data_IF_658083937123
#
_entry.id   IF_658083937123
#
_cell.length_a   1.000
_cell.length_b   1.000
_cell.length_c   1.000
_cell.angle_alpha   90.00
_cell.angle_beta   90.00
_cell.angle_gamma   90.00
#
_symmetry.space_group_name_H-M   'P 1'
#
loop_
_entity.id
_entity.type
_entity.pdbx_description
1 polymer ?
#
# COMPACT_ATOMS: atom_id res chain seq x y z
N UNK A 1 11.59 4.25 -5.30
CA UNK A 1 10.03 3.40 -5.11
C UNK A 1 10.54 1.69 -5.02
N UNK A 2 9.79 0.68 -3.85
CA UNK A 2 10.32 -0.19 -4.02
C UNK A 2 10.33 -1.11 -4.95
N UNK A 3 11.30 -1.89 -6.03
CA UNK A 3 11.50 -1.90 -7.23
C UNK A 3 10.95 -3.43 -7.28
N UNK A 4 9.77 -3.83 -8.16
CA UNK A 4 9.11 -4.87 -7.63
C UNK A 4 10.06 -6.54 -8.38
N UNK A 5 10.03 -7.54 -7.72
CA UNK A 5 10.74 -8.30 -8.21
C UNK A 5 10.19 -8.49 -9.66
N UNK A 6 11.13 -9.06 -10.52
CA UNK A 6 11.32 -9.12 -12.16
C UNK A 6 10.68 -10.81 -12.77
N UNK A 7 10.93 -11.34 -11.93
CA UNK A 7 9.92 -12.63 -12.02
C UNK A 7 9.00 -13.28 -12.05
N UNK A 8 8.76 -12.40 -11.04
CA UNK A 8 6.79 -12.26 -11.76
C UNK A 8 5.92 -11.98 -12.30
N UNK A 9 6.88 -11.25 -13.59
CA UNK A 9 6.46 -10.93 -14.98
C UNK A 9 6.48 -11.35 -16.02
N UNK A 10 7.46 -12.93 -15.71
CA UNK A 10 7.20 -13.60 -16.61
C UNK A 10 6.06 -14.88 -16.36
N UNK A 11 5.26 -15.20 -17.81
CA UNK A 11 4.61 -16.08 -17.47
C UNK A 11 5.53 -17.53 -16.95
N UNK A 12 4.89 -18.56 -16.78
CA UNK A 12 5.68 -19.89 -16.56
C UNK A 12 3.97 -20.80 -16.79
N UNK A 13 5.09 -22.13 -17.12
CA UNK A 13 4.18 -22.97 -17.51
C UNK A 13 2.79 -23.27 -16.40
N UNK A 14 2.80 -22.95 -15.12
CA UNK A 14 1.62 -22.84 -14.02
C UNK A 14 1.07 -21.88 -13.85
N UNK A 15 1.63 -20.04 -14.30
CA UNK A 15 1.53 -18.67 -14.34
C UNK A 15 1.36 -18.03 -14.62
N UNK A 16 -0.05 -17.48 -15.16
CA UNK A 16 -0.04 -16.00 -16.44
C UNK A 16 0.84 -14.98 -15.74
N UNK A 17 1.80 -14.48 -16.57
CA UNK A 17 2.40 -13.22 -16.22
C UNK A 17 1.76 -12.00 -15.60
N UNK A 18 2.39 -11.65 -14.44
CA UNK A 18 1.69 -10.77 -13.86
C UNK A 18 1.73 -9.18 -14.10
N UNK A 19 0.85 -8.21 -14.09
CA UNK A 19 0.85 -6.96 -14.59
C UNK A 19 0.93 -5.75 -13.26
N UNK A 20 1.97 -5.10 -13.53
CA UNK A 20 2.63 -4.40 -12.52
C UNK A 20 1.92 -3.55 -12.53
N UNK A 21 0.91 -2.58 -11.47
CA UNK A 21 0.33 -1.71 -11.64
C UNK A 21 0.96 -0.78 -10.08
N UNK A 22 0.36 0.76 -10.60
CA UNK A 22 0.39 1.28 -9.47
C UNK A 22 -0.15 1.86 -8.44
N UNK A 23 -0.34 2.14 -7.08
CA UNK A 23 -1.42 2.02 -6.01
C UNK A 23 -1.26 3.55 -6.41
N UNK A 24 -3.06 3.81 -6.75
CA UNK A 24 -3.40 5.20 -6.91
C UNK A 24 -2.96 6.17 -5.49
N UNK A 25 -3.13 6.02 -4.42
CA UNK A 25 -2.57 6.26 -3.30
C UNK A 25 -1.66 6.58 -3.28
N UNK A 26 -0.62 5.94 -3.03
CA UNK A 26 0.86 6.17 -3.33
C UNK A 26 1.28 7.27 -4.51
N UNK A 27 0.28 7.27 -5.36
CA UNK A 27 0.44 8.65 -6.24
C UNK A 27 -0.08 9.86 -5.76
N UNK A 28 -1.16 9.82 -5.38
CA UNK A 28 -1.85 11.05 -5.11
C UNK A 28 -1.29 11.92 -3.49
N UNK A 29 -0.49 10.51 -3.22
CA UNK A 29 0.15 11.03 -1.56
C UNK A 29 1.53 11.68 -1.92
N UNK A 30 1.91 11.58 -2.83
CA UNK A 30 3.37 12.42 -3.52
C UNK A 30 2.92 13.84 -3.91
N UNK A 31 2.06 14.29 -4.52
CA UNK A 31 0.94 15.17 -5.06
C UNK A 31 2.08 16.59 -4.16
N UNK A 32 1.85 16.93 -3.09
CA UNK A 32 1.74 17.94 -2.05
C UNK A 32 3.84 17.92 -1.76
N UNK A 33 4.77 16.71 -2.26
CA UNK A 33 5.75 16.38 -2.26
C UNK A 33 6.10 17.15 -3.56
N UNK A 34 5.30 16.99 -4.10
CA UNK A 34 6.38 17.11 -5.61
C UNK A 34 5.81 18.50 -6.13
N UNK A 35 4.64 19.32 -5.79
CA UNK A 35 4.12 20.39 -6.06
C UNK A 35 3.96 21.35 -5.33
N UNK A 36 4.39 21.19 -4.14
CA UNK A 36 4.04 21.79 -2.90
C UNK A 36 2.62 22.34 -2.02
N UNK A 37 2.47 21.98 -1.04
CA UNK A 37 1.68 21.81 -0.57
C UNK A 37 0.37 23.18 -0.51
N UNK A 38 0.94 24.33 -0.77
CA UNK A 38 -0.01 25.32 -1.46
C UNK A 38 -0.82 25.06 -2.38
N UNK A 39 -0.54 24.93 -3.57
CA UNK A 39 -0.80 24.20 -4.89
C UNK A 39 -1.99 23.03 -4.12
N UNK A 40 -1.19 22.01 -3.97
CA UNK A 40 -2.31 20.37 -3.14
C UNK A 40 -3.59 21.06 -2.42
N UNK A 41 -3.37 21.88 -1.56
CA UNK A 41 -4.37 22.46 -0.66
C UNK A 41 -5.21 23.35 -0.45
N UNK A 42 -4.42 24.54 -0.99
CA UNK A 42 -5.07 25.87 -0.59
C UNK A 42 -5.50 26.59 -1.96
N UNK A 43 -5.48 25.42 -3.30
CA UNK A 43 -6.05 25.88 -4.92
C UNK A 43 -6.96 24.47 -4.97
N UNK A 44 -8.04 24.85 -6.14
CA UNK A 44 -8.87 23.37 -6.31
C UNK A 44 -8.11 22.56 -7.53
N UNK A 45 -6.52 22.43 -7.62
CA UNK A 45 -5.94 21.83 -8.33
C UNK A 45 -5.99 20.14 -8.33
N UNK A 46 -6.25 20.03 -6.97
CA UNK A 46 -6.45 18.30 -6.39
C UNK A 46 -7.96 17.99 -6.73
N UNK A 47 -8.81 18.73 -6.18
CA UNK A 47 -10.16 18.53 -6.70
C UNK A 47 -10.57 18.16 -8.50
N UNK A 48 -9.88 19.33 -9.20
CA UNK A 48 -9.99 19.04 -10.18
C UNK A 48 -9.52 17.75 -11.51
N UNK A 49 -8.11 17.73 -10.87
CA UNK A 49 -7.28 16.49 -11.48
C UNK A 49 -7.58 15.00 -10.93
N UNK A 50 -8.50 15.33 -9.70
CA UNK A 50 -8.72 14.01 -9.09
C UNK A 50 -10.45 13.52 -9.68
N UNK A 51 -10.86 14.41 -10.39
CA UNK A 51 -12.05 14.51 -10.78
C UNK A 51 -11.71 13.51 -12.85
N UNK A 52 -10.82 13.71 -13.14
CA UNK A 52 -10.25 13.56 -14.17
C UNK A 52 -9.74 11.99 -14.09
N UNK A 53 -9.06 12.00 -13.34
CA UNK A 53 -8.25 10.44 -12.75
C UNK A 53 -8.98 9.60 -12.53
N UNK A 54 -10.60 9.26 -12.29
CA UNK A 54 -11.10 8.17 -12.35
C UNK A 54 -12.00 8.13 -13.48
N UNK A 55 -12.14 8.99 -13.96
CA UNK A 55 -12.90 9.23 -15.65
C UNK A 55 -12.44 8.74 -16.77
N UNK A 56 -13.12 8.28 -17.69
CA UNK A 56 -12.70 7.77 -19.09
C UNK A 56 -12.30 9.11 -19.87
N UNK A 57 -12.48 10.64 -19.75
CA UNK A 57 -11.91 11.39 -20.20
C UNK A 57 -10.79 12.24 -19.62
N UNK A 58 -10.20 11.43 -19.00
CA UNK A 58 -8.64 11.69 -18.58
C UNK A 58 -7.87 12.34 -19.55
N UNK A 59 -7.45 12.22 -20.85
CA UNK A 59 -6.93 12.54 -21.79
C UNK A 59 -6.99 14.16 -21.97
N UNK A 60 -8.34 14.26 -22.14
CA UNK A 60 -8.54 15.83 -22.15
C UNK A 60 -8.53 16.66 -21.09
N UNK A 61 -9.27 16.04 -20.15
CA UNK A 61 -9.08 16.85 -18.40
C UNK A 61 -7.58 17.00 -17.70
N UNK A 62 -6.58 16.36 -18.08
CA UNK A 62 -5.77 16.14 -17.69
C UNK A 62 -4.84 17.15 -18.62
N UNK A 63 -4.95 17.49 -19.69
CA UNK A 63 -4.41 18.57 -20.40
C UNK A 63 -4.88 19.85 -20.21
N UNK A 64 -5.98 20.03 -19.98
CA UNK A 64 -6.93 21.21 -19.56
C UNK A 64 -6.30 21.73 -18.11
N UNK A 65 -6.53 20.81 -17.23
CA UNK A 65 -6.14 20.81 -15.49
C UNK A 65 -4.39 21.64 -15.62
N UNK A 66 -3.46 20.96 -16.21
CA UNK A 66 -1.93 21.11 -16.27
C UNK A 66 -1.98 22.79 -16.96
N UNK A 67 -2.63 22.84 -17.85
CA UNK A 67 -2.32 24.65 -18.48
C UNK A 67 -2.96 25.62 -18.00
N UNK A 68 -4.10 25.27 -17.08
CA UNK A 68 -4.52 25.98 -16.53
C UNK A 68 -3.91 26.16 -15.15
N UNK A 69 -3.33 25.74 -14.23
CA UNK A 69 -2.20 25.62 -13.42
C UNK A 69 -0.90 25.89 -14.21
N UNK A 70 -0.87 26.19 -15.21
CA UNK A 70 0.78 26.38 -15.62
C UNK A 70 1.90 25.39 -15.16
N UNK A 71 1.41 24.04 -15.91
CA UNK A 71 2.63 22.82 -15.02
C UNK A 71 2.94 22.13 -16.32
N UNK A 72 2.75 22.71 -17.45
CA UNK A 72 3.35 21.91 -19.08
C UNK A 72 4.56 21.68 -18.61
N UNK A 73 5.72 22.14 -18.29
CA UNK A 73 6.98 21.88 -18.40
C UNK A 73 7.37 21.36 -16.87
N UNK A 74 6.57 20.66 -16.12
CA UNK A 74 6.67 20.05 -14.88
C UNK A 74 6.75 18.47 -15.24
N UNK A 75 8.72 18.32 -15.02
CA UNK A 75 9.00 16.88 -15.38
C UNK A 75 8.51 15.67 -14.54
N UNK A 76 8.07 15.96 -13.33
CA UNK A 76 7.37 15.15 -13.08
C UNK A 76 6.06 14.63 -12.97
N UNK A 77 4.99 15.80 -13.85
CA UNK A 77 3.69 15.23 -14.12
C UNK A 77 3.57 14.52 -15.34
N UNK A 78 4.59 14.93 -16.55
CA UNK A 78 5.15 14.63 -17.83
C UNK A 78 5.56 13.21 -17.73
N UNK A 79 6.01 12.66 -16.61
CA UNK A 79 6.36 11.03 -16.06
C UNK A 79 5.29 10.58 -15.81
N UNK A 80 4.37 11.27 -15.39
CA UNK A 80 3.32 10.44 -14.40
C UNK A 80 1.90 10.19 -15.63
N UNK A 81 2.03 11.01 -16.69
CA UNK A 81 1.28 10.84 -17.41
C UNK A 81 1.50 10.05 -18.52
N UNK A 82 3.11 9.80 -18.60
CA UNK A 82 3.50 8.88 -19.56
C UNK A 82 2.88 6.77 -18.95
N UNK A 83 3.81 6.66 -18.02
CA UNK A 83 2.84 6.06 -17.31
C UNK A 83 1.55 6.04 -17.02
N UNK A 84 0.63 6.80 -17.18
CA UNK A 84 -1.17 6.55 -17.17
C UNK A 84 -1.60 5.40 -17.18
N UNK A 85 -1.46 4.58 -18.06
CA UNK A 85 -1.77 3.31 -18.36
C UNK A 85 -1.74 2.38 -16.89
N UNK A 86 -0.33 2.62 -16.69
CA UNK A 86 0.12 1.80 -15.20
C UNK A 86 -1.29 1.88 -13.84
N UNK A 87 -1.67 3.30 -14.05
CA UNK A 87 -2.28 3.99 -12.27
C UNK A 87 -3.55 4.38 -12.60
N UNK A 88 -3.92 4.53 -13.89
CA UNK A 88 -5.24 5.38 -14.29
C UNK A 88 -6.21 3.88 -13.96
N UNK A 89 -7.69 3.84 -13.99
CA UNK A 89 -8.33 2.87 -13.36
C UNK A 89 -9.27 2.65 -14.66
N UNK A 90 -9.57 4.12 -15.45
CA UNK A 90 -10.17 4.09 -16.74
C UNK A 90 -9.72 2.52 -17.68
N UNK A 91 -8.40 3.07 -17.63
CA UNK A 91 -7.64 1.72 -18.31
C UNK A 91 -7.52 0.26 -17.85
N UNK A 92 -8.31 0.03 -16.85
CA UNK A 92 -8.91 -0.82 -15.95
C UNK A 92 -9.62 -1.64 -16.56
N UNK A 93 -11.29 -1.06 -16.99
CA UNK A 93 -12.57 -1.32 -17.31
C UNK A 93 -12.44 -2.89 -17.62
N UNK A 94 -11.66 -2.83 -18.46
CA UNK A 94 -11.75 -4.09 -19.20
C UNK A 94 -11.11 -5.68 -18.56
N UNK A 95 -10.94 -5.41 -17.38
CA UNK A 95 -9.92 -6.40 -16.28
C UNK A 95 -10.72 -6.81 -15.62
N UNK A 96 -11.10 -8.02 -15.30
CA UNK A 96 -11.73 -8.66 -14.20
C UNK A 96 -11.12 -8.63 -13.01
N UNK A 97 -12.29 -7.82 -12.06
CA UNK A 97 -11.95 -7.62 -10.52
C UNK A 97 -10.95 -5.93 -10.73
N UNK A 98 -10.36 -5.63 -11.28
CA UNK A 98 -9.32 -4.58 -11.21
C UNK A 98 -10.17 -2.98 -10.61
N UNK A 99 -11.42 -3.39 -10.69
CA UNK A 99 -12.20 -2.05 -10.05
C UNK A 99 -12.39 -2.27 -8.39
N UNK A 100 -12.06 -3.34 -7.64
CA UNK A 100 -11.84 -3.47 -6.52
C UNK A 100 -10.39 -2.92 -5.73
N UNK A 101 -9.46 -2.71 -6.97
CA UNK A 101 -8.36 -2.06 -6.48
C UNK A 101 -8.44 -0.54 -6.87
N UNK A 102 -9.22 0.22 -6.91
CA UNK A 102 -9.66 1.90 -7.45
C UNK A 102 -9.65 2.13 -5.85
N UNK A 103 -9.87 1.61 -4.72
CA UNK A 103 -10.05 2.08 -3.47
C UNK A 103 -8.48 2.32 -2.39
N UNK A 104 -7.69 2.80 -2.29
CA UNK A 104 -6.77 3.14 -1.18
C UNK A 104 -7.19 2.64 0.57
N UNK A 105 -8.67 2.74 0.55
CA UNK A 105 -9.42 1.71 1.60
C UNK A 105 -8.81 0.01 2.07
N UNK A 106 -8.40 -0.59 0.98
CA UNK A 106 -8.11 -2.15 1.48
C UNK A 106 -6.52 -1.63 2.16
N UNK A 107 -5.50 -0.95 1.01
CA UNK A 107 -4.44 -1.16 2.02
C UNK A 107 -4.62 -0.38 3.13
N UNK A 108 -4.77 0.89 3.16
CA UNK A 108 -5.22 1.81 4.13
C UNK A 108 -6.19 1.01 5.80
N UNK A 109 -6.99 0.02 5.10
CA UNK A 109 -7.55 -0.99 6.42
C UNK A 109 -7.13 -1.93 6.73
N UNK A 110 -5.99 -2.48 5.78
CA UNK A 110 -5.04 -3.41 6.53
C UNK A 110 -3.82 -2.59 6.91
N UNK A 111 -3.45 -2.03 6.94
CA UNK A 111 -2.68 -0.80 7.62
C UNK A 111 -3.08 -0.42 8.79
N UNK A 112 -4.02 -0.07 8.84
CA UNK A 112 -4.63 0.56 10.07
C UNK A 112 -5.06 -0.82 11.13
N UNK A 113 -5.23 -1.80 10.30
CA UNK A 113 -5.25 -3.10 11.33
C UNK A 113 -4.34 -3.79 11.77
N UNK A 114 -2.80 -3.80 11.14
CA UNK A 114 -1.98 -3.88 11.39
C UNK A 114 -1.21 -3.38 12.81
N UNK A 115 -1.22 -1.88 12.17
CA UNK A 115 -0.99 -0.62 13.17
C UNK A 115 -1.09 -0.51 14.69
N UNK A 116 -2.70 -0.92 14.80
CA UNK A 116 -3.08 -1.65 16.62
C UNK A 116 -2.34 -2.67 16.98
N UNK A 117 -1.55 -3.61 16.31
CA UNK A 117 -0.75 -4.61 16.96
C UNK A 117 0.81 -4.59 17.06
N UNK A 118 1.24 -3.15 16.56
CA UNK A 118 2.71 -2.93 16.30
C UNK A 118 3.09 -1.73 17.17
N UNK A 119 4.21 -1.68 17.72
CA UNK A 119 4.90 -0.38 18.83
C UNK A 119 6.22 -0.22 17.71
N UNK A 120 6.84 0.97 17.72
CA UNK A 120 8.67 1.31 16.96
C UNK A 120 8.99 0.88 19.04
N UNK A 121 9.96 -0.41 18.03
CA UNK A 121 11.14 -1.09 19.28
C UNK A 121 10.58 -2.02 19.71
N UNK A 122 9.39 -2.64 19.44
CA UNK A 122 9.05 -3.99 19.38
C UNK A 122 10.14 -5.04 19.27
N UNK A 123 10.75 -6.44 20.02
CA UNK A 123 10.98 -7.35 20.15
C UNK A 123 10.48 -7.88 18.92
N UNK A 124 11.79 -9.36 18.18
CA UNK A 124 11.18 -10.18 17.03
C UNK A 124 9.78 -11.02 17.80
N UNK A 125 10.59 -11.82 18.97
CA UNK A 125 8.89 -12.46 19.91
C UNK A 125 8.07 -11.65 20.13
N UNK A 126 8.06 -10.23 20.29
CA UNK A 126 6.93 -9.74 21.13
C UNK A 126 5.81 -9.04 19.79
N UNK A 127 6.72 -8.83 18.34
CA UNK A 127 6.09 -8.51 16.98
C UNK A 127 5.28 -10.31 16.88
N UNK A 128 6.17 -11.21 16.43
CA UNK A 128 5.35 -12.16 16.42
C UNK A 128 4.21 -12.96 17.12
N UNK A 129 3.76 -12.78 19.04
CA UNK A 129 2.83 -12.82 19.72
C UNK A 129 1.40 -11.79 19.00
N UNK A 130 2.11 -10.49 18.95
CA UNK A 130 0.71 -9.61 18.37
C UNK A 130 0.54 -9.73 16.94
N UNK A 131 0.85 -10.06 16.17
CA UNK A 131 0.94 -11.05 15.15
C UNK A 131 -0.41 -12.23 15.09
N UNK A 132 0.45 -13.49 15.75
CA UNK A 132 -0.65 -13.93 15.60
C UNK A 132 -1.91 -14.00 16.61
N UNK A 133 -2.18 -12.63 18.21
CA UNK A 133 -3.31 -12.25 17.96
C UNK A 133 -4.04 -11.59 16.82
N UNK A 134 -3.77 -11.14 16.34
CA UNK A 134 -4.19 -10.29 14.91
C UNK A 134 -5.01 -11.39 14.10
N UNK A 135 -3.83 -11.97 13.92
CA UNK A 135 -4.79 -13.20 12.86
C UNK A 135 -5.83 -14.23 13.67
N UNK A 136 -5.81 -14.11 14.77
CA UNK A 136 -6.81 -14.74 15.67
C UNK A 136 -7.96 -14.05 15.66
N UNK A 137 -7.63 -12.31 15.73
CA UNK A 137 -9.29 -11.58 15.79
C UNK A 137 -9.99 -12.20 14.64
N UNK A 138 -9.10 -12.01 13.34
CA UNK A 138 -9.54 -12.15 12.08
C UNK A 138 -10.16 -13.22 11.69
N UNK A 139 -9.71 -14.46 12.07
CA UNK A 139 -10.36 -15.75 11.67
C UNK A 139 -11.70 -16.06 12.77
N UNK A 140 -11.58 -14.94 14.31
CA UNK A 140 -13.21 -14.71 14.78
C UNK A 140 -13.79 -14.42 14.50
N UNK A 141 -13.72 -12.79 13.95
CA UNK A 141 -14.42 -12.15 13.38
C UNK A 141 -15.12 -13.22 11.77
N UNK A 142 -14.22 -13.61 11.13
CA UNK A 142 -14.77 -14.57 9.65
C UNK A 142 -15.67 -15.66 10.55
N UNK A 143 -15.61 -16.71 11.22
CA UNK A 143 -15.99 -17.17 11.73
C UNK A 143 -17.62 -16.92 12.25
N UNK A 144 -17.67 -15.68 13.22
CA UNK A 144 -18.98 -14.85 13.91
C UNK A 144 -19.58 -14.38 12.50
N UNK A 145 -18.77 -13.70 11.65
CA UNK A 145 -19.56 -13.36 10.27
C UNK A 145 -19.83 -14.61 9.50
N UNK A 146 -19.45 -15.73 9.29
CA UNK A 146 -20.11 -16.90 9.06
C UNK A 146 -21.30 -17.78 9.52
N UNK A 147 -20.95 -17.70 10.64
CA UNK A 147 -22.31 -18.05 12.09
C UNK A 147 -23.61 -17.10 11.40
N UNK A 148 -22.87 -15.68 11.57
CA UNK A 148 -24.75 -14.86 10.95
C UNK A 148 -24.96 -14.51 10.10
N UNK A 149 -24.11 -15.39 8.47
CA UNK A 149 -25.01 -15.56 6.79
C UNK A 149 -25.63 -16.76 7.34
N UNK A 150 -25.27 -18.03 7.95
CA UNK A 150 -26.03 -19.07 8.45
C UNK A 150 -27.05 -19.33 8.77
N UNK A 151 -27.12 -18.19 10.52
CA UNK A 151 -28.25 -18.15 11.21
C UNK A 151 -29.45 -17.79 10.66
N UNK A 152 -29.28 -16.44 9.67
CA UNK A 152 -30.39 -15.35 9.52
C UNK A 152 -30.50 -15.29 8.31
N UNK A 153 -31.57 -15.31 7.47
CA UNK A 153 -31.48 -14.73 6.09
C UNK A 153 -31.31 -13.18 6.36
N UNK A 154 -30.76 -12.35 5.54
CA UNK A 154 -31.23 -10.78 5.54
C UNK A 154 -32.28 -10.67 5.11
N UNK A 155 -32.24 -9.04 5.73
CA UNK A 155 -33.85 -8.64 5.45
C UNK A 155 -34.01 -8.18 3.79
N UNK A 156 -35.06 -8.72 3.21
CA UNK A 156 -35.51 -8.27 1.94
C UNK A 156 -36.23 -7.12 2.15
N UNK A 157 -36.72 -6.41 1.04
CA UNK A 157 -37.37 -4.91 1.01
C UNK A 157 -37.92 -4.90 0.06
N UNK A 158 -37.50 -5.28 -1.05
CA UNK A 158 -38.53 -5.21 -2.40
C UNK A 158 -39.03 -6.90 -2.49
N UNK A 159 -40.15 -6.68 -3.37
CA UNK A 159 -40.72 -8.36 -3.89
C UNK A 159 -40.27 -8.74 -5.09
N UNK A 160 -39.01 -8.63 -5.27
CA UNK A 160 -38.43 -8.94 -6.60
C UNK A 160 -37.90 -10.50 -6.60
N UNK A 161 -37.99 -11.29 -7.33
CA UNK A 161 -37.74 -12.54 -7.26
C UNK A 161 -35.87 -12.97 -6.84
N UNK A 162 -35.01 -11.87 -7.60
CA UNK A 162 -34.01 -11.61 -7.56
C UNK A 162 -33.00 -11.48 -6.58
N UNK A 163 -33.70 -10.80 -5.47
CA UNK A 163 -33.65 -10.16 -4.54
C UNK A 163 -33.46 -11.70 -3.56
N UNK A 164 -34.54 -12.25 -3.19
CA UNK A 164 -34.77 -13.62 -2.55
C UNK A 164 -33.50 -14.47 -3.18
N UNK A 165 -33.30 -14.68 -4.69
CA UNK A 165 -32.06 -15.36 -5.07
C UNK A 165 -30.99 -15.18 -4.66
N UNK A 166 -30.34 -13.33 -4.43
CA UNK A 166 -29.58 -12.86 -3.38
C UNK A 166 -29.13 -13.22 -2.12
N UNK A 167 -30.29 -13.50 -1.66
CA UNK A 167 -30.53 -13.67 -0.17
C UNK A 167 -29.94 -14.93 0.10
N UNK A 168 -30.10 -15.74 -0.87
CA UNK A 168 -29.78 -17.56 -0.48
C UNK A 168 -28.02 -17.62 -1.07
N UNK A 169 -27.90 -16.77 -2.55
CA UNK A 169 -26.47 -17.28 -2.94
C UNK A 169 -25.29 -16.10 -2.11
N UNK A 170 -25.47 -14.94 -1.78
CA UNK A 170 -24.35 -14.10 -1.19
C UNK A 170 -24.30 -13.87 0.71
N UNK A 171 -22.81 -13.83 0.36
CA UNK A 171 -22.68 -13.38 1.72
C UNK A 171 -23.71 -11.87 2.35
N UNK A 172 -23.76 -12.25 3.25
CA UNK A 172 -24.35 -11.04 4.65
C UNK A 172 -24.29 -9.90 3.88
N UNK A 173 -22.82 -9.47 3.76
CA UNK A 173 -21.90 -7.82 3.42
C UNK A 173 -22.53 -7.66 1.75
N UNK A 174 -22.20 -8.46 0.86
CA UNK A 174 -22.74 -8.62 -0.42
C UNK A 174 -23.99 -8.41 -0.58
N UNK A 175 -24.65 -9.20 -0.44
CA UNK A 175 -26.56 -8.96 -0.57
C UNK A 175 -26.72 -7.53 -0.07
N UNK A 176 -26.01 -6.86 0.87
CA UNK A 176 -26.51 -6.11 0.86
C UNK A 176 -26.09 -4.56 -0.15
N UNK A 177 -24.91 -4.77 -0.70
CA UNK A 177 -24.40 -4.35 -2.00
C UNK A 177 -25.03 -4.62 -2.87
N UNK A 178 -25.72 -5.37 -3.12
CA UNK A 178 -26.67 -6.25 -4.35
C UNK A 178 -28.26 -5.90 -4.08
N UNK A 179 -28.43 -5.59 -3.03
CA UNK A 179 -29.86 -5.41 -2.87
C UNK A 179 -29.95 -3.24 -3.40
N UNK A 180 -28.93 -3.04 -3.40
CA UNK A 180 -28.78 -1.35 -3.18
C UNK A 180 -28.59 -1.59 -4.85
N UNK A 181 -28.04 -2.22 -5.35
CA UNK A 181 -28.33 -2.08 -6.94
C UNK A 181 -29.51 -2.52 -7.48
N UNK A 182 -29.92 -3.62 -6.80
CA UNK A 182 -31.78 -3.39 -7.35
C UNK A 182 -32.73 -3.14 -6.98
N UNK A 183 -32.42 -2.07 -5.93
CA UNK A 183 -33.41 -1.09 -5.72
C UNK A 183 -33.27 0.33 -6.74
N UNK A 184 -31.97 0.46 -6.94
CA UNK A 184 -31.79 1.54 -8.05
C UNK A 184 -31.89 1.06 -9.43
N UNK A 185 -31.95 -0.40 -9.82
CA UNK A 185 -32.27 -1.01 -10.81
C UNK A 185 -34.05 -0.51 -11.16
N UNK A 186 -34.79 -0.57 -9.88
CA UNK A 186 -36.26 -0.56 -9.85
C UNK A 186 -36.50 1.11 -9.45
N UNK A 187 -36.03 2.02 -9.04
CA UNK A 187 -36.28 3.54 -8.74
C UNK A 187 -35.75 4.62 -9.82
N UNK A 188 -34.00 4.15 -9.91
CA UNK A 188 -33.56 5.47 -10.54
C UNK A 188 -33.13 4.92 -12.49
N UNK A 189 -33.69 3.71 -12.65
CA UNK A 189 -33.59 3.33 -14.31
C UNK A 189 -34.49 3.40 -14.99
N UNK A 190 -34.27 4.19 -16.48
CA UNK A 190 -35.41 4.22 -17.64
C UNK A 190 -34.98 3.75 -18.70
N UNK A 191 -35.37 2.67 -19.41
CA UNK A 191 -35.38 1.92 -20.85
C UNK A 191 -36.00 2.54 -21.92
N UNK A 192 -35.36 3.18 -22.52
CA UNK A 192 -35.49 4.43 -23.65
C UNK A 192 -35.86 3.18 -25.00
N UNK A 193 -35.02 2.07 -25.13
CA UNK A 193 -34.98 1.67 -26.47
C UNK A 193 -35.00 0.12 -26.00
N UNK A 194 -36.06 -0.58 -26.47
CA UNK A 194 -35.63 -2.19 -26.39
C UNK A 194 -35.72 -2.63 -27.99
N UNK A 195 -34.44 -3.56 -28.43
CA UNK A 195 -34.24 -3.79 -29.46
C UNK A 195 -34.84 -5.46 -29.77
N UNK A 196 -34.50 -6.36 -30.81
CA UNK A 196 -35.46 -7.30 -31.28
C UNK A 196 -34.68 -8.11 -30.57
N UNK A 197 -35.18 -9.45 -30.15
CA UNK A 197 -34.63 -10.62 -29.33
C UNK A 197 -34.06 -11.53 -30.82
N UNK A 198 -32.62 -11.20 -30.60
CA UNK A 198 -32.33 -12.51 -31.93
C UNK A 198 -31.30 -13.28 -30.73
N UNK A 199 -30.99 -15.08 -31.27
CA UNK A 199 -30.71 -15.93 -30.38
C UNK A 199 -31.28 -15.96 -29.67
N UNK A 200 -32.20 -15.55 -28.87
CA UNK A 200 -32.41 -15.49 -27.38
C UNK A 200 -32.09 -14.51 -26.48
N UNK A 201 -31.24 -13.42 -26.87
CA UNK A 201 -30.51 -12.44 -26.56
C UNK A 201 -31.55 -10.86 -26.67
N UNK A 202 -31.23 -10.05 -25.79
CA UNK A 202 -32.55 -8.74 -26.06
C UNK A 202 -31.60 -7.71 -25.75
N UNK A 203 -31.34 -6.68 -26.36
CA UNK A 203 -30.74 -5.74 -26.23
C UNK A 203 -31.44 -4.36 -25.33
N UNK A 204 -31.17 -3.87 -24.54
CA UNK A 204 -31.94 -2.38 -24.04
C UNK A 204 -30.78 -1.59 -23.62
N UNK A 205 -31.27 -0.27 -24.30
CA UNK A 205 -30.72 1.39 -24.19
C UNK A 205 -31.66 1.78 -22.95
N UNK A 206 -30.51 2.18 -22.07
CA UNK A 206 -31.28 2.96 -20.84
C UNK A 206 -30.51 4.03 -19.95
N UNK A 207 -31.36 4.88 -19.77
CA UNK A 207 -30.84 6.17 -18.95
C UNK A 207 -30.92 5.88 -17.54
N UNK A 208 -29.77 6.36 -16.11
CA UNK A 208 -29.35 6.32 -15.18
C UNK A 208 -29.81 7.37 -14.79
N UNK A 209 -30.64 7.88 -13.83
CA UNK A 209 -31.48 8.81 -13.54
C UNK A 209 -30.56 9.52 -13.04
N UNK A 210 -29.10 8.91 -12.28
CA UNK A 210 -28.04 9.67 -11.52
C UNK A 210 -26.71 9.98 -12.16
N UNK A 211 -26.84 9.14 -13.48
CA UNK A 211 -25.97 9.56 -14.66
C UNK A 211 -26.06 10.20 -15.47
N UNK A 212 -25.84 11.56 -15.43
CA UNK A 212 -25.92 12.19 -16.65
C UNK A 212 -25.76 12.53 -17.81
N UNK A 213 -26.14 12.50 -18.80
CA UNK A 213 -25.94 12.39 -20.62
C UNK A 213 -24.83 11.37 -20.41
N UNK A 214 -25.70 9.98 -20.10
CA UNK A 214 -24.66 8.64 -20.88
C UNK A 214 -25.51 7.76 -21.02
N UNK A 215 -25.76 7.14 -21.82
CA UNK A 215 -26.56 6.12 -22.42
C UNK A 215 -25.86 4.36 -21.89
N UNK A 216 -26.52 3.97 -21.29
CA UNK A 216 -26.22 2.23 -20.94
C UNK A 216 -26.58 1.09 -21.71
N UNK A 217 -25.98 0.28 -22.84
CA UNK A 217 -26.58 -1.10 -23.43
C UNK A 217 -26.17 -1.65 -22.28
N UNK A 218 -27.52 -2.94 -22.97
CA UNK A 218 -27.54 -4.14 -22.01
C UNK A 218 -27.89 -4.85 -22.67
N UNK A 219 -27.39 -6.49 -23.33
CA UNK A 219 -27.68 -7.51 -23.71
C UNK A 219 -27.73 -8.41 -22.77
N UNK A 220 -28.80 -8.96 -22.78
CA UNK A 220 -29.52 -10.27 -21.56
C UNK A 220 -29.89 -11.19 -22.10
N UNK A 221 -30.01 -12.23 -21.57
CA UNK A 221 -30.27 -13.61 -21.76
C UNK A 221 -30.80 -14.40 -20.84
N UNK A 222 -31.44 -15.76 -20.73
CA UNK A 222 -31.60 -16.93 -19.16
C UNK A 222 -30.41 -16.63 -18.41
N UNK A 223 -29.66 -16.90 -19.36
CA UNK A 223 -28.43 -17.41 -18.62
C UNK A 223 -27.20 -16.01 -18.55
N UNK A 224 -27.24 -15.06 -18.64
CA UNK A 224 -26.07 -13.97 -19.35
C UNK A 224 -26.77 -12.64 -18.95
N UNK A 225 -26.26 -11.72 -18.46
CA UNK A 225 -26.34 -10.14 -18.99
C UNK A 225 -25.10 -9.40 -18.93
N UNK A 226 -24.67 -8.85 -19.92
CA UNK A 226 -23.34 -7.53 -20.43
C UNK A 226 -23.79 -6.45 -20.46
N UNK A 227 -22.99 -5.64 -19.53
CA UNK A 227 -23.56 -4.06 -19.41
C UNK A 227 -22.26 -3.11 -19.90
N UNK A 228 -22.42 -2.08 -21.11
CA UNK A 228 -21.65 -1.35 -21.09
C UNK A 228 -20.74 -0.35 -19.97
N UNK A 229 -21.40 -0.16 -18.62
CA UNK A 229 -20.65 -0.17 -17.84
C UNK A 229 -19.73 -0.71 -17.19
N UNK A 230 -19.58 -2.03 -17.84
CA UNK A 230 -18.91 -2.99 -16.79
C UNK A 230 -18.59 -3.25 -15.51
N UNK A 231 -19.43 -2.94 -14.88
CA UNK A 231 -19.35 -3.09 -13.34
C UNK A 231 -18.86 -4.28 -13.03
N UNK A 232 -19.71 -5.24 -13.36
CA UNK A 232 -19.42 -7.17 -13.41
C UNK A 232 -18.09 -7.47 -13.41
N UNK A 233 -17.71 -6.75 -14.77
CA UNK A 233 -16.25 -7.43 -14.86
C UNK A 233 -15.19 -6.93 -13.65
N UNK A 234 -16.06 -5.66 -14.04
CA UNK A 234 -14.91 -4.97 -12.67
C UNK A 234 -14.58 -4.84 -11.33
N UNK A 235 -15.95 -5.39 -11.21
CA UNK A 235 -16.47 -5.67 -9.28
C UNK A 235 -16.79 -6.79 -8.95
N UNK A 236 -17.43 -7.81 -9.88
CA UNK A 236 -17.73 -9.28 -9.59
C UNK A 236 -19.25 -8.88 -8.80
N UNK A 237 -20.30 -7.70 -9.45
CA UNK A 237 -21.07 -7.53 -8.50
C UNK A 237 -21.88 -6.94 -9.70
N UNK A 238 -23.37 -7.99 -10.42
CA UNK A 238 -23.95 -7.22 -11.03
C UNK A 238 -24.84 -5.85 -10.92
N UNK A 239 -24.49 -4.75 -12.25
CA UNK A 239 -24.86 -3.74 -11.65
C UNK A 239 -26.35 -3.45 -12.08
N UNK A 240 -26.89 -2.13 -11.60
CA UNK A 240 -28.26 -1.86 -11.58
C UNK A 240 -28.77 -2.00 -12.59
N UNK A 241 -28.01 -1.62 -14.04
CA UNK A 241 -28.41 -2.03 -15.48
C UNK A 241 -29.62 -3.18 -16.24
N UNK A 242 -27.81 -4.10 -15.60
CA UNK A 242 -27.92 -5.26 -15.32
C UNK A 242 -29.38 -5.70 -15.13
N UNK A 243 -29.73 -5.57 -13.72
CA UNK A 243 -30.65 -6.01 -12.64
C UNK A 243 -32.47 -5.49 -12.98
N UNK A 244 -32.07 -4.25 -13.87
CA UNK A 244 -33.17 -3.64 -15.10
C UNK A 244 -33.52 -4.61 -16.03
N UNK A 245 -32.51 -4.66 -16.89
CA UNK A 245 -33.26 -5.49 -17.75
C UNK A 245 -33.03 -6.92 -17.38
N UNK A 246 -32.62 -7.54 -16.42
CA UNK A 246 -32.76 -9.17 -15.99
C UNK A 246 -34.14 -9.23 -15.55
N UNK A 247 -35.02 -8.07 -14.84
CA UNK A 247 -36.12 -8.24 -14.19
C UNK A 247 -37.07 -7.33 -15.29
N UNK A 248 -36.92 -6.94 -16.23
CA UNK A 248 -37.47 -6.92 -17.42
C UNK A 248 -37.65 -8.09 -18.30
N UNK A 249 -37.01 -9.03 -18.82
CA UNK A 249 -36.68 -9.90 -19.49
C UNK A 249 -36.82 -11.14 -18.41
N UNK A 250 -38.03 -10.98 -17.80
CA UNK A 250 -38.72 -11.79 -16.25
C UNK A 250 -37.90 -12.93 -15.80
N UNK A 251 -36.27 -12.98 -15.59
CA UNK A 251 -35.49 -13.57 -14.88
C UNK A 251 -35.60 -13.74 -13.62
N UNK A 252 -36.31 -14.90 -13.29
CA UNK A 252 -36.50 -14.81 -11.54
C UNK A 252 -35.32 -15.41 -10.68
N UNK A 253 -34.08 -15.55 -11.57
CA UNK A 253 -32.95 -15.97 -10.96
C UNK A 253 -31.77 -15.44 -11.30
N UNK A 254 -30.78 -14.98 -10.63
CA UNK A 254 -29.70 -14.66 -10.80
C UNK A 254 -28.91 -15.43 -11.89
N UNK A 255 -28.40 -15.07 -13.09
CA UNK A 255 -28.04 -15.78 -13.91
C UNK A 255 -26.42 -16.25 -13.03
N UNK A 256 -26.22 -17.55 -13.02
CA UNK A 256 -25.40 -18.03 -12.47
C UNK A 256 -23.83 -17.99 -12.61
N UNK A 257 -23.67 -17.53 -13.98
CA UNK A 257 -22.37 -17.03 -14.92
C UNK A 257 -22.05 -15.72 -13.81
N UNK A 258 -23.32 -14.95 -13.91
CA UNK A 258 -23.43 -13.34 -12.56
C UNK A 258 -23.06 -13.85 -11.05
N UNK A 259 -22.29 -14.80 -11.04
CA UNK A 259 -22.27 -14.74 -9.31
C UNK A 259 -20.29 -15.41 -9.53
N UNK A 260 -19.75 -14.96 -8.90
CA UNK A 260 -18.73 -15.17 -7.87
C UNK A 260 -18.20 -15.48 -6.98
N UNK A 261 -17.89 -17.11 -7.30
CA UNK A 261 -17.71 -17.65 -6.04
C UNK A 261 -17.58 -17.20 -4.70
N UNK A 262 -15.99 -16.15 -4.40
CA UNK A 262 -15.49 -15.49 -4.07
C UNK A 262 -16.71 -14.77 -2.72
N UNK A 263 -17.51 -14.10 -3.39
CA UNK A 263 -19.38 -13.40 -2.86
C UNK A 263 -19.96 -14.30 -2.23
N UNK A 264 -20.42 -15.65 -2.65
CA UNK A 264 -21.37 -16.68 -2.01
C UNK A 264 -21.31 -16.74 -0.39
N UNK A 265 -21.60 -17.29 0.19
CA UNK A 265 -21.51 -17.57 2.00
C UNK A 265 -21.08 -19.34 1.52
N UNK A 266 -20.94 -20.25 0.68
CA UNK A 266 -20.16 -21.39 0.05
C UNK A 266 -18.70 -20.94 -0.21
N UNK A 267 -18.50 -20.11 -0.17
CA UNK A 267 -16.65 -19.53 -0.93
C UNK A 267 -15.87 -20.77 -0.52
N UNK A 268 -15.68 -21.10 1.06
CA UNK A 268 -14.89 -21.98 0.94
C UNK A 268 -15.24 -23.41 1.33
N UNK A 269 -16.35 -23.75 0.50
CA UNK A 269 -16.58 -24.72 -0.16
C UNK A 269 -16.04 -25.29 -1.36
N UNK A 270 -14.82 -25.91 -1.47
CA UNK A 270 -14.14 -25.79 -2.82
C UNK A 270 -15.10 -26.69 -3.79
N UNK A 271 -16.35 -27.72 -3.38
CA UNK A 271 -17.27 -28.47 -4.21
C UNK A 271 -18.32 -27.22 -4.64
N UNK A 272 -18.71 -26.09 -4.14
CA UNK A 272 -19.25 -24.94 -4.71
C UNK A 272 -19.66 -24.71 -6.08
N UNK A 273 -18.40 -25.05 -6.79
CA UNK A 273 -18.23 -24.66 -8.35
C UNK A 273 -19.09 -25.29 -8.86
N UNK A 274 -18.80 -26.72 -8.67
CA UNK A 274 -19.55 -27.83 -9.63
C UNK A 274 -21.07 -27.74 -9.48
N UNK A 275 -21.54 -27.44 -7.89
CA UNK A 275 -23.10 -28.03 -8.03
C UNK A 275 -24.38 -26.70 -8.74
N UNK A 276 -23.30 -25.32 -9.02
CA UNK A 276 -23.89 -24.79 -9.81
C UNK A 276 -23.36 -24.69 -10.96
N UNK A 277 -22.62 -25.40 -12.01
CA UNK A 277 -22.25 -25.10 -13.30
C UNK A 277 -20.97 -23.80 -13.54
N UNK A 278 -20.03 -23.76 -12.34
CA UNK A 278 -19.07 -22.39 -12.70
C UNK A 278 -17.82 -23.31 -12.71
N UNK A 279 -17.06 -23.10 -14.37
CA UNK A 279 -16.06 -23.45 -14.26
C UNK A 279 -15.05 -22.90 -13.49
N UNK A 280 -13.95 -23.59 -13.13
CA UNK A 280 -12.83 -22.81 -11.96
C UNK A 280 -11.60 -22.64 -13.14
N UNK A 281 -11.40 -21.87 -13.25
CA UNK A 281 -9.98 -21.46 -14.07
C UNK A 281 -8.89 -21.05 -13.35
N UNK A 282 -9.27 -20.83 -12.07
CA UNK A 282 -8.26 -20.45 -10.92
C UNK A 282 -7.85 -20.96 -9.90
N UNK A 283 -6.89 -21.66 -10.40
CA UNK A 283 -5.83 -22.55 -9.50
C UNK A 283 -5.97 -22.67 -8.21
N UNK A 284 -5.75 -23.63 -7.57
CA UNK A 284 -5.62 -23.55 -5.77
C UNK A 284 -4.76 -22.95 -5.06
N UNK A 285 -5.21 -22.02 -4.05
CA UNK A 285 -4.57 -21.56 -2.81
C UNK A 285 -2.98 -22.36 -2.41
N UNK A 286 -3.34 -23.58 -1.90
CA UNK A 286 -2.90 -24.22 -1.81
C UNK A 286 -1.25 -24.55 -2.20
N UNK A 287 -1.70 -24.67 -3.50
CA UNK A 287 -0.59 -25.09 -4.29
C UNK A 287 0.44 -23.78 -4.62
N UNK A 288 -0.12 -22.16 -4.79
CA UNK A 288 0.40 -21.07 -4.61
C UNK A 288 1.24 -20.77 -3.71
N UNK A 289 0.58 -21.13 -2.27
CA UNK A 289 1.84 -21.07 -1.07
C UNK A 289 2.93 -21.72 -0.85
N UNK A 290 2.49 -22.96 -1.55
CA UNK A 290 4.06 -24.58 -1.56
C UNK A 290 5.50 -23.87 -2.46
N UNK A 291 4.57 -23.18 -3.58
CA UNK A 291 5.68 -22.65 -4.41
C UNK A 291 6.22 -21.51 -3.98
N UNK A 292 6.05 -20.70 -3.44
CA UNK A 292 6.26 -19.69 -2.81
C UNK A 292 7.42 -19.88 -2.02
N UNK A 293 6.76 -20.85 -1.34
CA UNK A 293 8.02 -21.49 0.03
C UNK A 293 8.93 -22.08 -0.04
N UNK A 294 9.14 -22.44 -1.47
CA UNK A 294 9.79 -23.79 -1.68
C UNK A 294 9.92 -24.94 -0.87
N UNK A 295 8.94 -25.70 0.02
CA UNK A 295 8.21 -26.44 0.96
C UNK A 295 6.99 -27.22 0.25
N UNK A 296 7.02 -28.54 0.07
CA UNK A 296 6.04 -29.51 -0.32
C UNK A 296 5.31 -29.53 1.29
N UNK A 297 4.10 -29.59 1.32
CA UNK A 297 3.31 -30.01 2.47
C UNK A 297 3.31 -31.71 3.28
N UNK A 298 4.56 -31.71 3.87
CA UNK A 298 5.21 -32.89 4.26
C UNK A 298 4.93 -32.70 6.13
N UNK A 299 4.92 -33.63 7.10
CA UNK A 299 4.83 -33.71 8.03
C UNK A 299 6.50 -32.95 8.57
N UNK A 300 5.89 -31.37 9.53
CA UNK A 300 6.80 -30.59 9.42
C UNK A 300 7.81 -30.99 11.11
N UNK A 301 8.61 -32.11 10.51
CA UNK A 301 9.55 -32.50 11.30
C UNK A 301 10.73 -31.05 11.88
N UNK A 302 10.12 -30.25 12.88
CA UNK A 302 11.12 -29.10 13.33
C UNK A 302 12.29 -29.72 13.84
N UNK A 303 13.37 -29.92 12.77
CA UNK A 303 14.95 -30.57 13.80
C UNK A 303 15.02 -28.70 14.00
N UNK A 304 15.63 -28.79 15.28
CA UNK A 304 16.18 -28.07 16.12
C UNK A 304 17.46 -27.29 14.92
N UNK A 305 17.34 -25.83 15.09
CA UNK A 305 18.21 -25.13 14.30
C UNK A 305 19.77 -25.78 14.49
N UNK A 306 20.55 -26.04 13.24
CA UNK A 306 22.05 -26.18 13.37
C UNK A 306 22.11 -25.80 14.79
N UNK A 307 22.95 -26.02 16.02
CA UNK A 307 23.87 -25.87 17.11
C UNK A 307 24.35 -24.27 16.31
N UNK A 308 23.49 -23.30 16.55
CA UNK A 308 24.48 -21.47 16.79
C UNK A 308 25.32 -21.83 17.37
N UNK A 309 26.75 -21.94 17.45
CA UNK A 309 27.88 -21.72 18.23
C UNK A 309 27.52 -20.88 19.26
N UNK A 310 26.73 -21.63 20.56
CA UNK A 310 26.97 -20.88 21.42
C UNK A 310 27.94 -20.24 22.24
N UNK A 311 28.65 -19.13 21.92
CA UNK A 311 29.97 -18.10 22.21
C UNK A 311 30.57 -17.32 21.08
N UNK A 312 30.23 -16.09 20.86
CA UNK A 312 30.50 -14.84 20.83
C UNK A 312 31.14 -14.81 19.14
N UNK A 313 30.66 -14.97 17.82
CA UNK A 313 31.45 -14.67 16.78
C UNK A 313 31.14 -13.17 16.63
N UNK A 314 32.29 -12.09 17.59
CA UNK A 314 32.89 -10.92 17.48
C UNK A 314 32.06 -9.83 17.39
N UNK A 315 30.48 -9.71 17.05
CA UNK A 315 29.97 -8.76 16.72
C UNK A 315 29.16 -8.30 17.79
N UNK A 316 29.56 -7.19 18.82
CA UNK A 316 28.93 -6.47 19.70
C UNK A 316 27.48 -6.06 19.29
N UNK A 317 26.82 -6.70 20.21
CA UNK A 317 25.15 -6.54 20.51
C UNK A 317 24.93 -5.01 19.91
N UNK A 318 23.81 -5.05 19.05
CA UNK A 318 23.50 -3.62 18.58
C UNK A 318 22.42 -2.57 19.76
N UNK A 319 23.01 -1.79 20.13
CA UNK A 319 22.69 -1.22 21.28
C UNK A 319 21.62 -0.31 20.64
N UNK A 320 20.73 0.01 21.28
CA UNK A 320 19.62 0.89 20.88
C UNK A 320 19.99 2.55 21.28
N UNK A 321 19.33 3.46 20.15
CA UNK A 321 19.82 4.70 20.79
C UNK A 321 19.91 5.39 21.87
N UNK A 322 18.62 4.41 22.73
CA UNK A 322 18.58 4.96 23.95
C UNK A 322 19.59 4.62 25.15
N UNK A 323 20.04 3.37 24.77
CA UNK A 323 21.27 2.76 25.33
C UNK A 323 22.35 3.20 25.15
N UNK A 324 22.52 3.79 24.26
CA UNK A 324 23.98 4.85 23.70
C UNK A 324 23.90 6.12 24.43
N UNK A 325 22.88 6.59 24.45
CA UNK A 325 22.44 8.11 25.20
C UNK A 325 22.85 7.68 26.48
N UNK A 326 22.11 6.75 27.14
CA UNK A 326 22.31 6.51 28.67
C UNK A 326 23.90 6.08 29.25
N UNK A 327 24.79 5.24 28.56
CA UNK A 327 25.91 5.28 28.29
C UNK A 327 27.04 6.07 27.94
N UNK A 328 26.29 7.12 27.63
CA UNK A 328 27.19 8.22 27.75
C UNK A 328 27.26 9.39 28.12
N UNK A 329 26.20 9.44 29.17
CA UNK A 329 25.72 10.48 30.64
C UNK A 329 26.34 9.33 31.81
N UNK A 330 26.78 8.29 31.63
CA UNK A 330 27.36 7.63 32.95
C UNK A 330 28.90 7.79 32.41
N UNK A 331 29.54 8.50 31.40
CA UNK A 331 30.83 8.48 30.91
C UNK A 331 31.21 9.87 32.00
N UNK A 332 32.02 9.86 32.74
CA UNK A 332 32.94 10.80 33.32
C UNK A 332 33.23 11.86 32.19
N UNK A 333 32.90 12.94 32.16
CA UNK A 333 33.57 13.96 31.69
C UNK A 333 35.52 14.03 31.38
N UNK A 334 36.53 13.60 31.02
CA UNK A 334 37.48 13.89 31.29
C UNK A 334 37.98 15.57 31.40
N UNK A 335 38.09 16.18 32.58
CA UNK A 335 39.12 17.08 33.21
C UNK A 335 40.11 17.01 32.17
N UNK A 336 40.41 18.49 32.15
CA UNK A 336 42.24 19.29 31.95
C UNK A 336 42.60 18.66 33.29
N UNK A 337 43.76 17.88 32.80
CA UNK A 337 44.63 17.69 34.07
C UNK A 337 45.84 18.50 34.83
N UNK A 338 45.52 19.96 34.20
CA UNK A 338 46.17 21.15 34.87
C UNK A 338 45.33 22.36 35.54
N UNK A 339 44.18 22.27 34.98
CA UNK A 339 43.07 23.24 35.63
C UNK A 339 41.58 22.67 36.04
N UNK A 340 41.61 21.29 35.89
CA UNK A 340 40.35 20.61 35.96
C UNK A 340 39.10 21.30 35.12
N UNK A 341 39.02 21.84 34.19
CA UNK A 341 38.28 22.45 33.40
C UNK A 341 37.55 21.10 32.68
N UNK A 342 36.34 21.14 31.98
CA UNK A 342 35.86 20.16 30.99
C UNK A 342 36.02 20.61 29.67
N UNK A 343 36.16 21.88 29.58
CA UNK A 343 36.23 22.59 28.31
C UNK A 343 37.20 22.23 27.40
N UNK A 344 38.65 21.69 27.93
CA UNK A 344 39.73 21.82 27.01
C UNK A 344 40.52 20.27 27.64
N UNK A 345 41.33 20.46 26.86
CA UNK A 345 42.70 18.96 27.59
C UNK A 345 43.94 19.75 27.91
N UNK A 346 44.99 19.02 28.92
CA UNK A 346 46.05 19.87 29.02
C UNK A 346 46.96 20.10 27.78
N UNK A 347 46.86 20.05 26.50
CA UNK A 347 47.33 20.47 25.65
C UNK A 347 47.32 21.52 25.51
N UNK A 348 46.09 22.06 25.62
CA UNK A 348 45.56 23.38 24.98
C UNK A 348 45.20 24.15 25.93
N UNK A 349 45.54 23.77 26.82
CA UNK A 349 45.30 24.22 28.41
C UNK A 349 45.83 25.97 28.32
N UNK A 350 45.26 26.87 28.64
CA UNK A 350 46.00 28.33 28.65
C UNK A 350 46.96 28.08 29.94
N UNK A 351 46.91 27.72 30.57
CA UNK A 351 48.53 27.43 31.95
C UNK A 351 49.01 26.96 30.88
N UNK A 352 49.13 25.98 30.86
CA UNK A 352 50.05 24.98 30.09
C UNK A 352 50.88 26.04 29.33
N UNK A 353 50.21 26.62 28.04
CA UNK A 353 50.83 27.47 27.24
C UNK A 353 51.18 28.73 27.91
N UNK A 354 51.21 29.31 28.89
CA UNK A 354 51.70 30.36 29.96
C UNK A 354 53.37 29.95 30.53
N UNK A 355 53.33 28.26 30.84
CA UNK A 355 54.61 27.82 30.95
C UNK A 355 55.20 27.51 30.04
N UNK A 356 55.12 27.07 29.16
CA UNK A 356 55.85 26.73 27.84
C UNK A 356 56.77 28.46 27.58
N UNK A 357 55.79 29.54 27.55
CA UNK A 357 56.42 30.63 27.21
C UNK A 357 57.26 31.20 28.15
N UNK A 358 57.13 30.71 29.72
CA UNK A 358 58.36 31.66 30.39
C UNK A 358 59.34 30.86 30.32
N UNK A 359 59.26 29.05 29.60
CA UNK A 359 60.40 28.31 29.50
C UNK A 359 61.30 28.51 28.34
N UNK A 360 60.76 29.15 27.09
CA UNK A 360 61.38 30.11 26.09
C UNK A 360 62.04 31.31 26.98
N UNK A 361 61.43 32.21 26.98
CA UNK A 361 62.35 33.15 28.16
C UNK A 361 63.30 33.21 29.11
N UNK A 362 63.22 31.89 29.15
CA UNK A 362 64.25 32.00 30.50
C UNK A 362 65.20 31.03 29.79
N UNK A 363 65.45 30.48 28.96
CA UNK A 363 66.10 29.85 27.44
C UNK A 363 67.00 30.86 26.74
N UNK A 364 66.30 32.11 26.19
CA UNK A 364 66.71 32.88 25.69
C UNK A 364 67.39 33.72 26.57
N UNK A 365 66.92 34.04 27.83
CA UNK A 365 68.56 34.74 28.75
C UNK A 365 69.38 34.38 29.46
N UNK A 366 69.16 32.92 29.11
CA UNK A 366 70.55 31.60 29.37
C UNK A 366 71.25 31.83 28.67
N UNK A 367 71.00 32.16 27.42
CA UNK A 367 71.65 31.99 25.51
C UNK A 367 72.63 33.38 25.71
N UNK A 368 72.11 34.55 25.79
CA UNK A 368 71.88 35.84 26.14
C UNK A 368 73.47 36.02 27.37
N UNK A 369 73.25 35.65 28.36
CA UNK A 369 74.56 35.17 29.39
C UNK A 369 75.85 34.61 28.97
N UNK A 370 75.68 33.78 27.93
CA UNK A 370 76.65 33.08 27.75
C UNK A 370 77.57 33.52 26.43
N UNK A 371 76.83 34.18 25.43
CA UNK A 371 77.62 35.29 25.03
C UNK A 371 77.94 36.25 25.15
N UNK A 372 77.65 36.71 26.25
CA UNK A 372 77.83 38.31 27.11
C UNK A 372 79.34 37.63 27.70
N UNK A 373 79.77 36.14 28.16
CA UNK A 373 80.96 36.27 28.54
C UNK A 373 81.81 35.48 27.55
N UNK A 374 81.46 35.22 26.72
CA UNK A 374 82.62 34.79 25.39
C UNK A 374 82.66 36.05 24.83
N UNK A 375 82.55 37.31 25.03
CA UNK A 375 83.26 38.55 24.58
C UNK A 375 83.67 39.35 25.49
N UNK A 376 83.56 38.78 26.55
CA UNK A 376 84.58 39.40 27.89
C UNK A 376 85.69 38.84 27.63
N UNK A 377 85.82 37.45 27.35
CA UNK A 377 87.17 37.05 27.24
C UNK A 377 88.07 36.94 25.82
N UNK A 378 87.07 37.15 24.60
CA UNK A 378 88.25 37.95 23.92
C UNK A 378 89.14 39.31 23.96
N UNK A 379 88.34 40.30 24.38
CA UNK A 379 88.99 41.33 24.55
C UNK A 379 89.99 41.78 25.72
N UNK A 380 89.90 40.35 26.82
CA UNK A 380 91.34 40.06 27.45
C UNK A 380 91.97 39.62 26.77
N UNK A 381 92.27 38.68 25.83
CA UNK A 381 93.48 38.44 25.04
C UNK A 381 93.96 38.87 24.58
N UNK A 382 93.48 40.42 23.82
CA UNK A 382 93.93 41.53 22.97
C UNK A 382 95.03 42.01 23.22
N UNK A 383 95.29 42.49 25.02
CA UNK A 383 95.74 43.25 25.97
C UNK A 383 97.17 43.01 26.77
N UNK A 384 97.72 41.98 26.01
CA UNK A 384 99.18 41.49 26.36
C UNK A 384 100.39 41.64 25.24
#
# INVERSE_FOLDING_TARGET
MKQAIPNCFKATDDFPASRHRLCMWHITEKFPAKLGNFLCKETEFMEKIQKYIWSSVIEQGWKEVIKEFKLEEHVWLSKMYDMRQSWIPAYFRDKPMYGLIRTTSRSESENYFFSQFHQCGSTLSEFYIRFENAMDKQRNETKRLNHECASAKPVTVSKLFLEDDAAELYTRAIFYKIQEEILAARDDMRIQTIGPEVNGMKCYEMKDVKIKDKIFQVEVSKTHANCSCKKFLMCGIPCRHAFCALNHFEVVKIPRRLVFNRWMKNAENKASLKDFGISDEHQNKESVSAELTNKPAGDITIHPPLQCKNKGSGLKRLRSEREKAVDKLKKKKRQCKLCNSVVHDKRTCPQNMKVAGAKVQAEVQTELSVAGAEVETEVAEMSH
#
